data_IF_101862212043
#
_entry.id   IF_101862212043
#
_cell.length_a   1.000
_cell.length_b   1.000
_cell.length_c   1.000
_cell.angle_alpha   90.00
_cell.angle_beta   90.00
_cell.angle_gamma   90.00
#
_symmetry.space_group_name_H-M   'P 1'
#
loop_
_entity.id
_entity.type
_entity.pdbx_description
1 polymer ?
#
# COMPACT_ATOMS: atom_id res chain seq x y z
N UNK A 1 19.52 15.00 -11.11
CA UNK A 1 17.83 15.29 -11.19
C UNK A 1 17.41 16.84 -10.96
N UNK A 2 16.52 16.70 -11.04
CA UNK A 2 16.00 18.17 -11.30
C UNK A 2 15.32 18.88 -9.73
N UNK A 3 15.07 17.84 -8.82
CA UNK A 3 14.78 18.30 -7.70
C UNK A 3 15.38 17.00 -6.75
N UNK A 4 15.02 17.23 -5.00
CA UNK A 4 15.14 16.33 -4.32
C UNK A 4 14.15 15.30 -4.19
N UNK A 5 12.71 15.26 -5.15
CA UNK A 5 11.83 14.40 -4.92
C UNK A 5 11.75 13.25 -5.66
N UNK A 6 11.48 12.26 -5.23
CA UNK A 6 11.63 10.75 -5.46
C UNK A 6 9.98 10.05 -5.94
N UNK A 7 9.58 9.54 -6.65
CA UNK A 7 8.79 8.96 -6.98
C UNK A 7 8.81 7.29 -6.76
N UNK A 8 8.15 6.93 -5.64
CA UNK A 8 7.60 5.64 -5.03
C UNK A 8 7.14 4.97 -6.17
N UNK A 9 6.69 3.76 -6.26
CA UNK A 9 5.92 2.89 -6.68
C UNK A 9 4.69 2.61 -6.78
N UNK A 10 3.98 4.20 -6.16
CA UNK A 10 2.22 4.26 -5.87
C UNK A 10 1.35 4.94 -6.67
N UNK A 11 0.72 4.22 -7.52
CA UNK A 11 0.11 4.92 -8.64
C UNK A 11 -1.37 4.75 -8.75
N UNK A 12 -2.10 5.84 -9.20
CA UNK A 12 -3.79 5.58 -8.94
C UNK A 12 -4.01 6.08 -10.13
N UNK A 13 -4.66 5.37 -11.00
CA UNK A 13 -4.92 5.70 -12.58
C UNK A 13 -6.54 5.64 -13.49
N UNK A 14 -7.05 6.32 -13.38
CA UNK A 14 -8.49 6.25 -14.56
C UNK A 14 -8.52 5.12 -15.60
N UNK A 15 -9.63 4.42 -16.01
CA UNK A 15 -9.24 3.87 -16.99
C UNK A 15 -8.64 4.07 -18.28
N UNK A 16 -8.07 5.43 -18.66
CA UNK A 16 -7.37 5.87 -20.10
C UNK A 16 -6.21 5.29 -19.70
N UNK A 17 -5.56 4.47 -18.75
CA UNK A 17 -4.63 3.86 -18.62
C UNK A 17 -4.21 2.51 -19.58
N UNK A 18 -5.73 1.88 -19.88
CA UNK A 18 -5.59 1.01 -20.89
C UNK A 18 -4.97 0.77 -21.84
N UNK A 19 -5.26 2.33 -22.29
CA UNK A 19 -5.24 2.69 -23.64
C UNK A 19 -3.55 3.24 -23.48
N UNK A 20 -3.62 4.14 -23.23
CA UNK A 20 -1.85 4.65 -22.95
C UNK A 20 -0.77 3.79 -22.61
N UNK A 21 -1.36 2.53 -21.89
CA UNK A 21 0.00 1.37 -21.58
C UNK A 21 -0.10 0.29 -23.01
N UNK A 22 -0.81 0.54 -23.87
CA UNK A 22 -1.04 0.17 -25.25
C UNK A 22 -0.34 0.38 -25.87
N UNK A 23 0.17 1.71 -26.00
CA UNK A 23 0.76 2.60 -26.58
C UNK A 23 1.93 3.20 -26.68
N UNK A 24 2.50 2.54 -25.35
CA UNK A 24 3.67 2.92 -24.65
C UNK A 24 4.56 2.20 -25.71
N UNK A 25 5.83 2.85 -26.14
CA UNK A 25 7.31 2.14 -26.47
C UNK A 25 8.21 1.80 -25.85
N UNK A 26 8.56 0.47 -26.00
CA UNK A 26 10.34 0.79 -25.17
C UNK A 26 11.08 1.59 -24.90
N UNK A 27 11.52 1.81 -24.04
CA UNK A 27 12.84 2.73 -23.66
C UNK A 27 14.20 1.94 -24.38
N UNK A 28 14.65 3.14 -24.49
CA UNK A 28 16.26 2.97 -24.57
C UNK A 28 17.06 1.53 -24.04
N UNK A 29 16.44 1.23 -22.83
CA UNK A 29 16.61 0.56 -22.27
C UNK A 29 15.83 -1.42 -22.73
N UNK A 30 15.23 -0.93 -23.75
CA UNK A 30 13.98 -2.13 -24.42
C UNK A 30 12.75 -2.52 -23.06
N UNK A 31 12.59 -1.39 -21.97
CA UNK A 31 11.59 -1.46 -21.16
C UNK A 31 10.64 -0.94 -21.69
N UNK A 32 9.06 -1.13 -21.25
CA UNK A 32 8.06 0.12 -20.85
C UNK A 32 8.03 0.30 -19.68
N UNK A 33 8.51 1.86 -19.46
CA UNK A 33 8.86 2.56 -18.32
C UNK A 33 7.16 2.99 -17.92
N UNK A 34 7.31 2.96 -16.81
CA UNK A 34 5.83 3.75 -15.65
C UNK A 34 5.70 5.19 -16.29
N UNK A 35 7.22 5.93 -16.02
CA UNK A 35 6.97 6.83 -16.53
C UNK A 35 6.90 7.44 -17.90
N UNK A 36 6.95 6.88 -18.74
CA UNK A 36 6.40 7.05 -20.27
C UNK A 36 4.51 7.22 -19.77
N UNK A 37 3.92 6.17 -19.11
CA UNK A 37 2.19 6.35 -18.50
C UNK A 37 2.02 7.78 -17.73
N UNK A 38 3.06 8.25 -16.78
CA UNK A 38 2.86 9.56 -16.31
C UNK A 38 3.43 10.85 -17.08
N UNK A 39 4.05 10.75 -17.93
CA UNK A 39 4.40 11.87 -19.01
C UNK A 39 3.42 12.27 -19.84
N UNK A 40 2.68 10.55 -20.75
CA UNK A 40 1.32 10.96 -21.22
C UNK A 40 -0.13 11.64 -19.90
N UNK A 41 -0.05 11.52 -19.03
CA UNK A 41 -1.33 11.85 -17.80
C UNK A 41 -0.55 13.40 -17.66
N UNK A 42 0.78 14.10 -17.15
CA UNK A 42 1.48 15.17 -17.29
C UNK A 42 1.11 16.23 -18.85
N UNK A 43 1.09 15.32 -20.26
CA UNK A 43 0.64 16.22 -21.15
C UNK A 43 -0.56 16.18 -21.44
N UNK A 44 -1.74 15.56 -21.13
CA UNK A 44 -2.78 15.71 -21.23
C UNK A 44 -3.36 16.45 -19.84
N UNK A 45 -2.50 17.05 -19.28
CA UNK A 45 -3.00 17.80 -17.67
C UNK A 45 -3.63 17.20 -16.65
N UNK A 46 -3.30 15.99 -16.81
CA UNK A 46 -4.52 14.86 -16.02
C UNK A 46 -3.33 14.69 -14.78
N UNK A 47 -2.15 14.58 -14.71
CA UNK A 47 -1.31 14.43 -13.60
C UNK A 47 -1.40 15.14 -12.47
N UNK A 48 -1.56 14.42 -11.57
CA UNK A 48 -1.95 14.77 -10.01
C UNK A 48 -0.71 14.26 -9.42
N UNK A 49 -0.18 14.81 -8.31
CA UNK A 49 0.64 14.98 -7.15
C UNK A 49 0.87 14.73 -5.82
N UNK A 50 0.73 13.83 -4.91
CA UNK A 50 0.40 13.68 -3.56
C UNK A 50 1.84 13.79 -3.18
N UNK A 51 2.35 14.71 -2.25
CA UNK A 51 3.68 14.78 -1.56
C UNK A 51 3.32 13.90 0.24
N UNK A 52 4.36 12.95 0.28
CA UNK A 52 4.02 12.05 1.34
C UNK A 52 4.62 12.68 2.43
N UNK A 53 4.31 13.34 3.72
CA UNK A 53 4.39 14.06 4.56
C UNK A 53 5.37 13.49 5.51
N UNK A 54 5.80 13.75 6.32
CA UNK A 54 6.64 13.30 7.64
C UNK A 54 6.66 12.09 8.47
N UNK A 55 4.99 11.87 8.51
CA UNK A 55 4.70 10.63 9.06
C UNK A 55 4.91 9.49 8.17
N UNK A 56 5.09 9.27 6.97
CA UNK A 56 5.06 8.59 6.23
C UNK A 56 6.88 7.69 6.11
N UNK A 57 7.05 6.55 6.47
CA UNK A 57 8.02 5.62 5.73
C UNK A 57 7.69 5.01 4.90
N UNK A 58 8.71 4.77 3.92
CA UNK A 58 8.73 4.27 2.60
C UNK A 58 9.92 3.59 2.95
N UNK A 59 9.73 1.96 2.74
CA UNK A 59 10.61 0.74 2.44
C UNK A 59 10.49 0.10 1.45
N UNK A 60 11.35 -0.03 0.63
CA UNK A 60 12.16 -0.83 -0.46
C UNK A 60 12.25 -2.13 0.26
N UNK A 61 11.92 -3.25 -0.85
CA UNK A 61 11.99 -4.62 -0.16
C UNK A 61 13.00 -5.39 -1.27
N UNK A 62 13.64 -4.89 -1.85
CA UNK A 62 14.60 -5.49 -3.06
C UNK A 62 15.33 -6.19 -3.25
N UNK A 63 16.23 -6.55 -1.95
CA UNK A 63 17.07 -7.43 -1.51
C UNK A 63 16.84 -7.95 -0.19
N UNK A 64 17.88 -8.84 0.33
CA UNK A 64 17.33 -9.44 1.39
C UNK A 64 17.23 -8.43 2.72
N UNK A 65 18.56 -7.50 2.68
CA UNK A 65 19.17 -6.49 4.23
C UNK A 65 17.56 -5.57 4.17
N UNK A 66 16.86 -4.86 2.82
CA UNK A 66 16.15 -3.99 2.51
C UNK A 66 14.67 -4.97 3.13
N UNK A 67 14.54 -5.72 2.90
CA UNK A 67 13.27 -6.87 3.29
C UNK A 67 13.18 -6.96 5.16
N UNK A 68 14.43 -7.78 5.51
CA UNK A 68 14.84 -7.52 6.95
C UNK A 68 14.51 -6.25 7.75
N UNK A 69 14.82 -5.10 7.33
CA UNK A 69 14.67 -3.28 8.09
C UNK A 69 13.74 -3.35 7.60
N UNK A 70 12.74 -3.92 6.74
CA UNK A 70 11.17 -3.91 6.48
C UNK A 70 10.73 -4.59 7.65
N UNK A 71 10.63 -5.59 7.86
CA UNK A 71 10.33 -6.48 8.73
C UNK A 71 10.46 -5.99 10.01
N UNK A 72 11.75 -5.60 10.25
CA UNK A 72 11.95 -4.98 11.59
C UNK A 72 11.29 -3.43 12.38
N UNK A 73 10.87 -3.15 11.16
CA UNK A 73 10.32 -1.89 11.12
C UNK A 73 8.87 -1.95 11.97
N UNK A 74 8.50 -3.11 11.09
CA UNK A 74 7.02 -3.07 11.02
C UNK A 74 6.82 -4.08 12.12
N UNK A 75 7.70 -5.02 12.92
CA UNK A 75 7.48 -5.97 14.65
C UNK A 75 7.55 -4.70 15.10
N UNK A 76 8.78 -3.84 15.47
CA UNK A 76 9.02 -2.49 16.19
C UNK A 76 7.23 -1.83 16.23
N UNK A 77 6.97 -1.72 15.10
CA UNK A 77 5.52 -0.72 15.15
C UNK A 77 4.52 -1.31 16.00
N UNK A 78 4.16 -2.23 15.51
CA UNK A 78 3.51 -3.29 15.75
C UNK A 78 3.27 -3.98 17.58
N UNK A 79 4.42 -4.03 17.98
CA UNK A 79 4.57 -4.78 19.34
C UNK A 79 4.38 -3.13 19.88
N UNK A 80 5.13 -1.72 19.74
CA UNK A 80 4.68 -0.79 20.43
C UNK A 80 3.32 -0.11 20.43
N UNK A 81 2.58 -0.13 19.34
CA UNK A 81 1.50 0.09 19.30
C UNK A 81 0.32 -0.51 19.41
N UNK A 82 0.74 -2.02 19.24
CA UNK A 82 -0.78 -3.09 19.56
C UNK A 82 -1.57 -2.75 18.49
N UNK A 83 -1.23 -2.23 17.43
CA UNK A 83 -1.84 -2.40 16.25
C UNK A 83 -1.48 -3.25 15.02
N UNK A 84 -2.18 -4.05 14.10
CA UNK A 84 -1.35 -4.46 12.98
C UNK A 84 -1.35 -3.41 11.96
N UNK A 85 -0.32 -3.23 11.47
CA UNK A 85 -0.17 -2.57 9.60
C UNK A 85 -0.87 -3.43 8.41
N UNK A 86 -1.37 -2.88 7.97
CA UNK A 86 -2.46 -3.33 6.75
C UNK A 86 -3.46 -4.38 7.28
N UNK A 87 -4.10 -4.81 7.95
CA UNK A 87 -5.01 -5.46 8.63
C UNK A 87 -6.23 -4.95 8.14
N UNK A 88 -6.31 -5.72 6.87
CA UNK A 88 -7.46 -5.71 5.57
C UNK A 88 -8.90 -5.90 6.56
N UNK A 89 -9.17 -6.29 7.50
CA UNK A 89 -10.26 -6.76 8.27
C UNK A 89 -10.26 -5.93 9.04
N UNK A 90 -9.87 -5.53 9.88
CA UNK A 90 -10.00 -4.17 10.61
C UNK A 90 -10.31 -3.06 9.50
N UNK A 91 -9.92 -2.32 8.77
CA UNK A 91 -10.00 -1.60 7.97
C UNK A 91 -11.21 -1.92 7.36
N UNK A 92 -11.77 -2.85 6.46
CA UNK A 92 -12.88 -2.98 6.52
C UNK A 92 -13.89 -2.85 7.06
N UNK A 93 -14.27 -2.93 8.19
CA UNK A 93 -14.91 -2.64 9.27
C UNK A 93 -15.18 -1.74 9.73
N UNK A 94 -13.89 -0.76 9.92
CA UNK A 94 -13.79 0.70 10.51
C UNK A 94 -14.26 1.31 9.53
N UNK A 95 -13.98 0.91 7.82
CA UNK A 95 -14.59 1.31 6.68
C UNK A 95 -16.07 1.40 6.63
N UNK A 96 -16.66 0.76 7.45
CA UNK A 96 -18.28 0.22 7.46
C UNK A 96 -18.75 -0.70 6.26
N UNK A 97 -17.67 -2.04 5.48
CA UNK A 97 -17.32 -2.40 4.56
C UNK A 97 -18.34 -4.03 5.05
N UNK A 98 -17.49 -4.21 6.22
CA UNK A 98 -18.01 -5.26 6.93
C UNK A 98 -18.58 -5.16 8.47
N UNK A 99 -19.74 -5.92 8.70
CA UNK A 99 -20.26 -5.95 9.96
C UNK A 99 -19.34 -6.19 11.11
N UNK A 100 -19.70 -5.99 12.39
CA UNK A 100 -19.17 -6.84 13.21
C UNK A 100 -18.82 -8.35 13.51
N UNK A 101 -20.48 -8.94 13.73
CA UNK A 101 -20.35 -9.88 12.73
C UNK A 101 -19.39 -11.02 12.17
N UNK A 102 -19.58 -10.21 10.82
CA UNK A 102 -18.49 -10.52 9.41
C UNK A 102 -17.43 -10.69 9.99
N UNK A 103 -16.61 -9.37 10.94
CA UNK A 103 -15.47 -9.55 11.28
C UNK A 103 -14.97 -10.53 11.98
N UNK A 104 -16.03 -10.81 12.89
CA UNK A 104 -15.83 -12.38 13.97
C UNK A 104 -15.98 -13.31 13.81
N UNK A 105 -16.84 -13.64 12.28
CA UNK A 105 -16.65 -14.91 11.42
C UNK A 105 -15.37 -15.17 10.49
N UNK A 106 -14.61 -13.70 10.31
CA UNK A 106 -13.49 -13.71 9.84
C UNK A 106 -12.30 -14.27 10.41
N UNK A 107 -12.35 -13.66 12.12
CA UNK A 107 -11.80 -14.15 13.27
C UNK A 107 -11.43 -15.90 13.46
N UNK A 108 -12.68 -16.48 13.33
CA UNK A 108 -13.01 -17.30 13.67
C UNK A 108 -11.68 -18.68 13.48
N UNK A 109 -11.64 -18.90 12.09
CA UNK A 109 -10.40 -19.77 11.83
C UNK A 109 -9.37 -19.35 12.34
N UNK A 110 -9.12 -18.23 12.67
CA UNK A 110 -7.52 -17.60 13.03
C UNK A 110 -7.79 -17.94 14.72
N UNK A 111 -8.66 -17.82 15.68
CA UNK A 111 -8.46 -17.99 16.72
C UNK A 111 -6.97 -18.72 17.60
N UNK A 112 -6.79 -19.56 17.12
CA UNK A 112 -5.59 -20.21 17.51
C UNK A 112 -3.88 -19.18 17.43
N UNK A 113 -4.11 -18.11 16.57
CA UNK A 113 -3.28 -16.87 16.09
C UNK A 113 -3.17 -15.38 16.77
N UNK A 114 -2.27 -15.00 17.36
CA UNK A 114 -1.98 -13.80 17.58
C UNK A 114 -3.33 -13.11 16.66
N UNK A 115 -3.04 -13.09 15.58
CA UNK A 115 -3.99 -12.60 14.17
C UNK A 115 -5.06 -12.22 14.65
N UNK A 116 -5.85 -13.60 14.63
CA UNK A 116 -7.36 -13.98 14.46
C UNK A 116 -7.72 -13.26 16.50
N UNK A 117 -6.63 -13.48 17.47
CA UNK A 117 -7.05 -13.02 18.47
C UNK A 117 -7.30 -11.11 18.52
N UNK A 118 -6.40 -10.54 17.69
CA UNK A 118 -6.48 -9.49 17.16
C UNK A 118 -7.64 -8.62 16.89
N UNK A 119 -8.08 -9.43 16.08
CA UNK A 119 -9.34 -9.34 14.93
C UNK A 119 -10.71 -9.30 16.17
N UNK A 120 -10.65 -10.35 17.14
CA UNK A 120 -11.34 -10.25 18.03
C UNK A 120 -11.27 -8.88 19.10
N UNK A 121 -10.42 -8.58 19.31
CA UNK A 121 -10.34 -7.48 19.96
C UNK A 121 -10.48 -5.79 19.19
N UNK A 122 -10.41 -6.30 18.28
CA UNK A 122 -11.10 -4.88 17.36
C UNK A 122 -12.47 -4.89 17.33
N UNK A 123 -12.91 -5.95 17.01
CA UNK A 123 -14.31 -6.15 17.33
C UNK A 123 -15.12 -5.81 18.26
N UNK A 124 -14.38 -5.77 19.23
CA UNK A 124 -14.64 -5.98 20.62
C UNK A 124 -14.38 -3.70 21.00
N UNK A 125 -13.53 -3.44 20.26
CA UNK A 125 -13.85 -1.62 20.43
C UNK A 125 -12.18 -1.57 21.15
N UNK A 126 -11.33 -1.95 20.57
CA UNK A 126 -9.38 -1.86 19.99
C UNK A 126 -9.58 -0.65 19.40
#
# INVERSE_FOLDING_TARGET
>A
PKSNYAVPGLYFYDNDVVEIAKNVKPSARGEIEITSINNEYLRRGKLMVETLGRGFAWLDTGNHDMLLDAADFVAAFQKRQGLYISCIEEIAYKRGFITREQLLELAQPLLKTAYGQYLVDVANGL
#
